data_IF_563142199874
#
_entry.id   IF_563142199874
#
_cell.length_a   1.000
_cell.length_b   1.000
_cell.length_c   1.000
_cell.angle_alpha   90.00
_cell.angle_beta   90.00
_cell.angle_gamma   90.00
#
_symmetry.space_group_name_H-M   'P 1'
#
loop_
_entity.id
_entity.type
_entity.pdbx_description
1 polymer ?
#
# COMPACT_ATOMS: atom_id res chain seq x y z
N UNK A 1 30.02 23.51 -14.08
CA UNK A 1 29.29 22.93 -12.56
C UNK A 1 27.87 22.97 -12.98
N UNK A 2 27.21 22.18 -12.46
CA UNK A 2 25.89 22.29 -12.94
C UNK A 2 25.23 22.44 -11.59
N UNK A 3 24.76 23.59 -11.42
CA UNK A 3 24.02 23.68 -9.71
C UNK A 3 22.65 23.79 -10.03
N UNK A 4 21.95 22.31 -8.81
CA UNK A 4 20.54 22.10 -9.41
C UNK A 4 19.89 23.26 -8.38
N UNK A 5 18.73 23.96 -8.76
CA UNK A 5 17.85 24.56 -8.16
C UNK A 5 17.02 23.54 -7.58
N UNK A 6 17.31 24.05 -6.23
CA UNK A 6 16.11 23.52 -5.40
C UNK A 6 14.66 24.57 -5.38
N UNK A 7 13.55 24.10 -5.37
CA UNK A 7 12.27 24.36 -4.64
C UNK A 7 12.85 24.93 -3.25
N UNK A 8 11.93 26.68 -3.07
CA UNK A 8 11.91 26.83 -1.76
C UNK A 8 11.04 26.15 -1.04
N UNK A 9 11.56 26.33 0.38
CA UNK A 9 11.53 25.09 1.23
C UNK A 9 9.48 25.60 1.80
N UNK A 10 9.22 26.67 1.74
CA UNK A 10 7.76 27.17 1.44
C UNK A 10 6.89 26.68 0.75
N UNK A 11 7.34 26.04 -0.78
CA UNK A 11 6.42 24.95 -1.66
C UNK A 11 6.65 24.02 -1.56
N UNK A 12 7.78 23.34 -1.17
CA UNK A 12 7.78 21.92 -0.26
C UNK A 12 6.97 21.25 0.83
N UNK A 13 7.22 22.29 1.54
CA UNK A 13 6.84 22.02 3.49
C UNK A 13 5.61 23.06 3.90
N UNK A 14 5.78 24.02 2.98
CA UNK A 14 4.65 24.90 3.23
C UNK A 14 5.29 25.87 4.59
N UNK A 15 6.38 25.73 4.42
CA UNK A 15 7.31 26.51 6.06
C UNK A 15 8.48 27.35 5.50
N UNK A 16 9.01 28.38 5.82
CA UNK A 16 10.11 28.90 5.50
C UNK A 16 11.56 28.23 5.81
N UNK A 17 11.29 27.85 7.13
CA UNK A 17 12.31 27.13 8.10
C UNK A 17 12.14 25.81 8.28
N UNK A 18 13.06 24.87 8.33
CA UNK A 18 12.49 23.01 8.77
C UNK A 18 12.10 22.99 10.20
N UNK A 19 12.74 23.95 10.91
CA UNK A 19 12.91 23.52 12.52
C UNK A 19 12.07 24.65 13.29
N UNK A 20 11.06 25.06 12.33
CA UNK A 20 9.73 25.71 12.83
C UNK A 20 8.86 25.05 13.79
N UNK A 21 9.30 25.13 14.87
CA UNK A 21 8.40 24.00 16.06
C UNK A 21 6.83 24.41 16.07
N UNK A 22 6.57 25.65 16.20
CA UNK A 22 5.39 26.43 16.16
C UNK A 22 4.61 26.16 15.40
N UNK A 23 5.00 26.24 13.90
CA UNK A 23 4.29 25.55 12.98
C UNK A 23 4.25 23.89 12.76
N UNK A 24 5.65 23.13 13.35
CA UNK A 24 5.26 22.07 13.62
C UNK A 24 4.03 21.24 14.31
N UNK A 25 3.93 22.08 15.71
CA UNK A 25 3.01 21.15 16.78
C UNK A 25 1.66 21.96 16.31
N UNK A 26 1.37 23.07 15.63
CA UNK A 26 -0.33 23.14 15.22
C UNK A 26 -0.61 22.61 14.13
N UNK A 27 0.44 21.45 13.56
CA UNK A 27 -0.15 20.39 12.75
C UNK A 27 -0.93 19.17 13.42
N UNK A 28 -2.22 19.19 13.92
CA UNK A 28 -3.32 17.88 14.49
C UNK A 28 -2.85 16.26 13.92
N UNK A 29 -1.81 15.62 14.46
CA UNK A 29 -1.33 14.30 13.71
C UNK A 29 -2.93 13.49 14.03
N UNK A 30 -3.59 12.42 13.15
CA UNK A 30 -4.59 11.76 13.00
C UNK A 30 -4.75 10.99 14.32
N UNK A 31 -5.74 10.51 14.95
CA UNK A 31 -6.02 10.10 16.10
C UNK A 31 -5.27 8.36 16.09
N UNK A 32 -4.32 8.50 16.80
CA UNK A 32 -3.23 7.39 16.87
C UNK A 32 -3.99 5.96 17.51
N UNK A 33 -5.62 6.17 18.13
CA UNK A 33 -6.17 4.93 18.28
C UNK A 33 -7.58 4.93 18.03
N UNK A 34 -7.58 5.56 16.54
CA UNK A 34 -8.17 4.99 15.42
C UNK A 34 -8.43 3.89 15.00
N UNK A 35 -10.27 3.00 15.14
CA UNK A 35 -10.38 2.03 14.95
C UNK A 35 -9.91 1.75 13.32
N UNK A 36 -10.33 2.36 12.50
CA UNK A 36 -10.49 2.60 11.52
C UNK A 36 -9.30 3.27 10.12
N UNK A 37 -8.27 3.21 9.71
CA UNK A 37 -7.37 3.83 9.16
C UNK A 37 -7.96 4.16 7.17
N UNK A 38 -9.00 4.97 6.91
CA UNK A 38 -9.66 5.04 5.72
C UNK A 38 -8.66 5.59 4.76
N UNK A 39 -7.68 5.39 3.85
CA UNK A 39 -7.07 6.00 2.95
C UNK A 39 -8.22 5.08 1.66
N UNK A 40 -8.62 6.73 0.24
CA UNK A 40 -9.19 6.70 -0.55
C UNK A 40 -8.55 6.41 -1.66
N UNK A 41 -8.84 4.97 -2.51
CA UNK A 41 -8.09 4.53 -3.27
C UNK A 41 -8.13 5.36 -4.76
N UNK A 42 -7.32 6.44 -5.45
CA UNK A 42 -8.14 6.58 -6.26
C UNK A 42 -8.46 6.09 -7.78
N UNK A 43 -8.11 4.53 -7.70
CA UNK A 43 -7.78 3.77 -8.80
C UNK A 43 -9.16 2.85 -8.70
N UNK A 44 -9.28 1.99 -10.09
CA UNK A 44 -10.22 1.53 -10.34
C UNK A 44 -9.70 -0.11 -9.89
N UNK A 45 -10.43 -0.72 -8.82
CA UNK A 45 -10.41 -2.09 -8.37
C UNK A 45 -10.75 -3.06 -9.29
N UNK A 46 -10.09 -3.72 -9.28
CA UNK A 46 -10.34 -5.44 -10.02
C UNK A 46 -10.00 -6.48 -9.11
N UNK A 47 -11.10 -7.29 -8.81
CA UNK A 47 -11.15 -8.20 -7.95
C UNK A 47 -10.93 -9.33 -9.12
N UNK A 48 -8.97 -9.89 -8.97
CA UNK A 48 -8.95 -11.04 -10.17
C UNK A 48 -9.05 -12.01 -8.90
N UNK A 49 -9.45 -12.50 -8.12
CA UNK A 49 -9.82 -13.83 -7.80
C UNK A 49 -11.28 -14.59 -8.43
N UNK A 50 -11.02 -15.49 -9.75
CA UNK A 50 -12.00 -16.54 -9.81
C UNK A 50 -11.67 -17.43 -9.12
N UNK A 51 -13.23 -18.26 -8.11
CA UNK A 51 -13.65 -18.97 -7.36
C UNK A 51 -13.87 -19.95 -8.23
N UNK A 52 -14.46 -19.79 -9.42
CA UNK A 52 -14.60 -21.20 -10.44
C UNK A 52 -13.15 -21.93 -10.74
N UNK A 53 -13.79 -23.22 -10.65
CA UNK A 53 -12.59 -24.55 -11.11
C UNK A 53 -12.07 -24.04 -12.78
N UNK A 54 -11.83 -23.17 -13.39
CA UNK A 54 -11.81 -22.63 -14.62
C UNK A 54 -10.72 -23.80 -14.76
N UNK A 55 -9.67 -24.14 -14.44
CA UNK A 55 -8.72 -25.07 -14.78
C UNK A 55 -9.11 -26.64 -14.44
N UNK A 56 -9.82 -26.85 -15.70
CA UNK A 56 -9.97 -28.75 -14.99
C UNK A 56 -8.82 -30.21 -15.49
N UNK A 57 -7.98 -29.67 -16.57
CA UNK A 57 -6.62 -30.35 -16.07
C UNK A 57 -5.73 -30.43 -15.17
N UNK A 58 -5.63 -28.72 -14.89
CA UNK A 58 -4.81 -28.40 -12.86
C UNK A 58 -5.38 -29.73 -12.18
N UNK A 59 -7.09 -29.70 -12.19
CA UNK A 59 -7.50 -30.33 -11.00
C UNK A 59 -7.23 -32.21 -11.20
N UNK A 60 -7.66 -32.72 -12.65
CA UNK A 60 -6.96 -34.03 -12.60
C UNK A 60 -5.66 -34.39 -12.50
N UNK A 61 -4.52 -33.13 -12.32
CA UNK A 61 -3.31 -33.56 -11.54
C UNK A 61 -3.30 -33.54 -10.25
N UNK A 62 -4.12 -32.59 -9.39
CA UNK A 62 -3.84 -32.56 -7.84
C UNK A 62 -4.98 -33.31 -7.74
N UNK A 63 -5.65 -34.43 -8.20
CA UNK A 63 -6.83 -35.82 -7.62
C UNK A 63 -5.97 -36.86 -7.81
N UNK A 64 -5.02 -36.56 -8.51
CA UNK A 64 -4.01 -38.19 -9.04
C UNK A 64 -3.14 -38.07 -7.66
N UNK A 65 -2.33 -36.55 -7.79
CA UNK A 65 -1.23 -36.35 -6.46
C UNK A 65 -1.97 -36.51 -4.83
N UNK A 66 -3.20 -36.19 -4.80
CA UNK A 66 -3.61 -35.82 -3.48
C UNK A 66 -3.29 -36.94 -2.14
N UNK A 67 -3.18 -38.33 -2.36
CA UNK A 67 -2.92 -39.53 -2.11
C UNK A 67 -1.84 -40.25 -1.66
N UNK A 68 -0.77 -39.24 -3.02
CA UNK A 68 0.84 -39.92 -2.83
C UNK A 68 1.71 -39.14 -2.22
N UNK A 69 1.15 -38.42 -0.89
CA UNK A 69 2.23 -37.80 -0.05
C UNK A 69 3.29 -39.03 0.81
N UNK A 70 4.21 -38.51 0.64
CA UNK A 70 5.12 -39.58 1.25
C UNK A 70 5.65 -40.00 2.77
N UNK A 71 4.76 -38.98 3.34
CA UNK A 71 4.46 -39.33 4.64
C UNK A 71 2.92 -39.65 5.28
N UNK A 72 2.10 -40.27 5.01
CA UNK A 72 1.25 -40.51 5.60
C UNK A 72 1.07 -40.69 6.78
#
# INVERSE_FOLDING_TARGET
MSTTEHAPNSDIIGRDNVDDIEAILSVSNVDVDEVEHIVKNNADTIFTWDYSLARPQLRKLYEKAKTGQWNA
#
